data_IF_181023378989
#
_entry.id   IF_181023378989
#
_cell.length_a   1.000
_cell.length_b   1.000
_cell.length_c   1.000
_cell.angle_alpha   90.00
_cell.angle_beta   90.00
_cell.angle_gamma   90.00
#
_symmetry.space_group_name_H-M   'P 1'
#
loop_
_entity.id
_entity.type
_entity.pdbx_description
1 polymer ?
#
# COMPACT_ATOMS: atom_id res chain seq x y z
N UNK A 1 15.18 14.12 -15.38
CA UNK A 1 14.49 13.46 -16.85
C UNK A 1 13.21 12.85 -16.53
N UNK A 2 11.71 13.45 -16.72
CA UNK A 2 10.55 13.01 -16.38
C UNK A 2 10.06 12.01 -17.89
N UNK A 3 10.25 10.50 -17.13
CA UNK A 3 9.58 9.62 -18.24
C UNK A 3 7.95 10.37 -17.63
N UNK A 4 7.88 10.38 -19.41
CA UNK A 4 6.53 10.82 -19.19
C UNK A 4 5.78 9.37 -18.84
N UNK A 5 4.96 8.99 -18.12
CA UNK A 5 4.63 7.49 -18.98
C UNK A 5 3.18 7.64 -19.20
N UNK A 6 2.71 7.05 -20.18
CA UNK A 6 1.40 6.97 -21.25
C UNK A 6 0.57 6.67 -20.50
N UNK A 7 -0.62 7.65 -20.51
CA UNK A 7 -1.62 7.43 -19.56
C UNK A 7 -2.62 6.73 -20.59
N UNK A 8 -3.85 6.08 -19.67
CA UNK A 8 -4.68 5.62 -20.16
C UNK A 8 -6.01 6.66 -21.42
N UNK A 9 -6.49 6.37 -22.37
CA UNK A 9 -7.26 7.27 -23.48
C UNK A 9 -8.44 6.74 -23.04
N UNK A 10 -9.13 5.79 -22.15
CA UNK A 10 -10.15 6.06 -21.67
C UNK A 10 -10.16 4.84 -20.39
N UNK A 11 -11.00 5.62 -18.90
CA UNK A 11 -11.29 4.63 -18.03
C UNK A 11 -13.16 4.16 -17.84
N UNK A 12 -13.28 3.45 -17.28
CA UNK A 12 -14.81 2.53 -17.20
C UNK A 12 -14.29 2.13 -16.05
N UNK A 13 -15.27 2.15 -14.65
CA UNK A 13 -15.59 1.25 -13.87
C UNK A 13 -16.13 0.12 -14.25
N UNK A 14 -15.45 -1.34 -13.25
CA UNK A 14 -15.95 -2.66 -13.92
C UNK A 14 -16.96 -2.96 -12.92
N UNK A 15 -17.40 -4.16 -13.15
CA UNK A 15 -18.90 -4.34 -12.20
C UNK A 15 -18.43 -4.95 -10.91
N UNK A 16 -16.88 -5.44 -10.29
CA UNK A 16 -16.63 -4.98 -8.96
C UNK A 16 -16.15 -3.71 -8.21
N UNK A 17 -15.74 -2.75 -9.07
CA UNK A 17 -16.16 -1.05 -8.71
C UNK A 17 -17.18 -0.83 -8.79
N UNK A 18 -18.26 -1.03 -9.71
CA UNK A 18 -19.21 -0.35 -9.43
C UNK A 18 -20.42 -0.82 -7.97
N UNK A 19 -20.28 -2.07 -8.22
CA UNK A 19 -20.45 -2.42 -6.75
C UNK A 19 -19.84 -2.33 -5.45
N UNK A 20 -18.74 -1.39 -5.33
CA UNK A 20 -18.21 -1.03 -4.46
C UNK A 20 -18.68 0.29 -4.56
N UNK A 21 -18.67 0.91 -5.35
CA UNK A 21 -18.67 2.58 -5.35
C UNK A 21 -20.17 2.73 -4.60
N UNK A 22 -21.24 1.94 -5.00
CA UNK A 22 -22.69 1.90 -4.80
C UNK A 22 -22.66 1.35 -3.18
N UNK A 23 -21.93 0.79 -2.59
CA UNK A 23 -21.71 0.56 -1.12
C UNK A 23 -21.61 1.77 0.01
N UNK A 24 -19.86 2.40 -0.75
CA UNK A 24 -18.77 3.78 -0.53
C UNK A 24 -20.23 4.67 -0.27
N UNK A 25 -20.63 5.50 -1.44
CA UNK A 25 -21.41 6.33 -1.60
C UNK A 25 -22.72 5.96 -0.75
N UNK A 26 -23.33 5.18 -0.36
CA UNK A 26 -24.37 4.85 0.27
C UNK A 26 -24.35 5.26 2.12
N UNK A 27 -22.89 5.63 2.35
CA UNK A 27 -22.40 5.97 3.65
C UNK A 27 -22.52 7.01 4.06
N UNK A 28 -22.48 7.87 2.66
CA UNK A 28 -22.72 9.52 3.52
C UNK A 28 -23.94 9.84 2.77
N UNK A 29 -24.37 11.02 3.90
CA UNK A 29 -26.01 11.56 3.88
C UNK A 29 -26.14 12.40 2.34
N UNK A 30 -27.27 12.22 1.88
CA UNK A 30 -27.47 13.22 0.45
C UNK A 30 -27.23 14.35 0.60
N UNK A 31 -26.50 14.82 -0.55
CA UNK A 31 -25.43 16.38 -0.78
C UNK A 31 -24.24 16.58 -0.32
N UNK A 32 -23.83 15.31 0.48
CA UNK A 32 -22.85 15.17 1.05
C UNK A 32 -21.64 13.90 0.23
N UNK A 33 -22.00 13.60 -0.80
CA UNK A 33 -21.43 12.39 -1.93
C UNK A 33 -20.27 12.78 -1.57
N UNK A 34 -19.25 14.57 -1.87
CA UNK A 34 -17.85 14.44 -2.07
C UNK A 34 -17.21 13.92 -0.83
N UNK A 35 -17.56 13.42 -0.13
CA UNK A 35 -16.71 13.19 1.04
C UNK A 35 -16.33 11.63 0.75
N UNK A 36 -17.02 11.09 -0.07
CA UNK A 36 -17.00 10.07 -1.01
C UNK A 36 -15.54 9.96 -1.94
N UNK A 37 -14.74 10.95 -2.21
CA UNK A 37 -13.86 11.05 -2.50
C UNK A 37 -12.58 10.01 -2.51
N UNK A 38 -11.91 9.91 -1.54
CA UNK A 38 -10.48 9.15 -0.74
C UNK A 38 -11.32 7.75 -1.35
N UNK A 39 -12.18 7.19 -0.81
CA UNK A 39 -12.35 5.59 -1.26
C UNK A 39 -12.74 5.24 -2.43
N UNK A 40 -13.04 6.23 -3.11
CA UNK A 40 -13.59 6.07 -4.75
C UNK A 40 -11.72 6.11 -5.77
N UNK A 41 -11.25 6.42 -5.29
CA UNK A 41 -9.87 7.03 -5.50
C UNK A 41 -9.21 6.10 -5.51
N UNK A 42 -9.39 5.24 -4.39
CA UNK A 42 -8.78 3.72 -3.90
C UNK A 42 -9.50 2.76 -4.27
N UNK A 43 -10.76 3.32 -4.94
CA UNK A 43 -11.35 1.79 -5.94
C UNK A 43 -10.65 2.17 -7.14
N UNK A 44 -10.29 3.14 -7.57
CA UNK A 44 -9.43 3.20 -9.11
C UNK A 44 -8.12 2.70 -8.50
N UNK A 45 -7.58 2.99 -7.98
CA UNK A 45 -6.41 2.44 -7.75
C UNK A 45 -6.25 0.70 -7.75
N UNK A 46 -7.14 -0.14 -7.17
CA UNK A 46 -7.52 -1.23 -7.22
C UNK A 46 -8.22 -1.65 -7.86
N UNK A 47 -8.92 -0.87 -8.64
CA UNK A 47 -8.87 -1.55 -10.38
C UNK A 47 -7.73 -1.18 -11.37
N UNK A 48 -6.91 -0.29 -11.18
CA UNK A 48 -5.88 -0.52 -12.40
C UNK A 48 -5.03 -1.70 -11.62
N UNK A 49 -4.70 -1.66 -10.11
CA UNK A 49 -4.02 -3.01 -9.90
C UNK A 49 -4.69 -4.24 -10.48
N UNK A 50 -5.84 -4.35 -10.19
CA UNK A 50 -6.23 -5.88 -11.33
C UNK A 50 -6.53 -6.07 -12.37
N UNK A 51 -6.65 -4.82 -13.17
CA UNK A 51 -6.42 -4.32 -14.88
C UNK A 51 -4.39 -4.91 -15.79
N UNK A 52 -3.60 -3.96 -14.49
CA UNK A 52 -2.37 -3.78 -15.17
C UNK A 52 -1.64 -4.53 -14.48
N UNK A 53 -1.59 -4.95 -13.55
CA UNK A 53 -0.44 -5.43 -12.31
C UNK A 53 -0.09 -4.24 -11.78
N UNK A 54 -0.46 -3.59 -11.95
CA UNK A 54 0.15 -1.67 -11.23
C UNK A 54 -1.29 -0.75 -10.64
N UNK A 55 -0.74 -0.97 -9.63
CA UNK A 55 -1.97 0.23 -8.85
C UNK A 55 -1.09 1.76 -8.64
N UNK A 56 -2.04 2.28 -9.51
CA UNK A 56 -1.90 3.82 -9.79
C UNK A 56 -3.61 3.98 -10.10
N UNK A 57 -3.56 5.61 -10.02
CA UNK A 57 -4.71 6.45 -10.27
C UNK A 57 -4.05 7.43 -11.38
N UNK A 58 -4.74 6.94 -12.54
CA UNK A 58 -4.88 7.97 -14.28
C UNK A 58 -5.43 8.95 -13.74
N UNK A 59 -5.38 10.05 -14.09
CA UNK A 59 -6.05 11.12 -14.29
C UNK A 59 -7.35 11.10 -15.23
N UNK A 60 -7.74 10.40 -15.87
CA UNK A 60 -8.83 9.63 -16.93
C UNK A 60 -9.57 8.89 -15.73
N UNK A 61 -8.96 8.21 -14.59
CA UNK A 61 -9.64 7.77 -13.71
C UNK A 61 -10.27 9.02 -12.35
N UNK A 62 -9.58 9.79 -12.31
CA UNK A 62 -9.96 10.76 -11.33
C UNK A 62 -10.81 11.65 -12.03
N UNK A 63 -10.71 11.84 -13.23
CA UNK A 63 -11.79 12.47 -13.94
C UNK A 63 -13.71 11.54 -13.66
N UNK A 64 -13.34 10.40 -13.91
CA UNK A 64 -14.96 9.37 -13.66
C UNK A 64 -14.82 9.27 -12.31
N UNK A 65 -14.27 9.76 -11.32
CA UNK A 65 -14.27 9.89 -9.88
C UNK A 65 -15.24 11.55 -10.05
N UNK A 66 -14.79 12.64 -10.67
CA UNK A 66 -15.14 13.87 -10.25
C UNK A 66 -16.61 13.60 -11.30
N UNK A 67 -16.84 13.46 -11.82
CA UNK A 67 -18.03 12.91 -12.48
C UNK A 67 -19.07 11.94 -11.78
N UNK A 68 -18.84 10.79 -11.40
CA UNK A 68 -19.73 10.11 -10.42
C UNK A 68 -20.21 10.90 -9.08
N UNK A 69 -19.33 11.49 -8.47
CA UNK A 69 -19.62 12.59 -7.40
C UNK A 69 -19.82 14.20 -7.45
N UNK A 70 -20.13 14.93 -8.95
CA UNK A 70 -20.55 15.63 -9.68
C UNK A 70 -20.16 16.60 -8.25
N UNK A 71 -18.69 16.87 -8.82
CA UNK A 71 -17.70 17.76 -8.18
C UNK A 71 -16.69 17.79 -9.25
N UNK A 72 -16.22 19.16 -9.12
CA UNK A 72 -15.23 19.79 -10.15
C UNK A 72 -13.75 18.88 -10.36
N UNK A 73 -13.35 18.31 -11.39
CA UNK A 73 -12.17 17.79 -11.30
C UNK A 73 -10.96 18.32 -10.37
N UNK A 74 -10.58 19.38 -10.37
CA UNK A 74 -9.77 20.05 -10.07
C UNK A 74 -9.72 19.33 -8.24
N UNK A 75 -10.79 19.52 -7.60
CA UNK A 75 -10.81 18.88 -6.18
C UNK A 75 -10.60 17.34 -6.55
N UNK A 76 -10.49 16.67 -6.79
CA UNK A 76 -9.94 15.23 -6.59
C UNK A 76 -8.72 15.32 -7.43
N UNK A 77 -8.71 16.13 -7.82
CA UNK A 77 -6.59 16.25 -8.02
C UNK A 77 -6.00 16.91 -7.20
N UNK A 78 -6.44 18.25 -5.92
CA UNK A 78 -5.83 18.19 -4.87
C UNK A 78 -5.90 17.33 -4.28
N UNK A 79 -7.05 16.33 -3.56
CA UNK A 79 -7.14 15.20 -3.16
C UNK A 79 -5.56 14.50 -3.21
N UNK A 80 -6.32 13.57 -4.51
CA UNK A 80 -5.02 12.42 -5.06
C UNK A 80 -3.50 12.84 -5.41
N UNK A 81 -3.02 14.25 -5.33
CA UNK A 81 -1.90 14.78 -5.11
C UNK A 81 -1.23 15.30 -3.18
N UNK A 82 -2.39 15.35 -2.47
CA UNK A 82 -2.17 15.61 -1.07
C UNK A 82 -1.61 14.65 -0.22
N UNK A 83 -2.40 13.58 -0.53
CA UNK A 83 -2.39 11.96 0.41
C UNK A 83 -1.52 10.84 -0.58
N UNK A 84 -0.52 11.09 0.21
CA UNK A 84 0.40 9.92 -0.25
C UNK A 84 0.38 8.52 -0.98
N UNK A 85 -1.14 7.85 -0.60
CA UNK A 85 -1.28 6.72 -0.36
C UNK A 85 -1.51 6.48 -1.79
N UNK A 86 -1.86 7.64 -2.44
CA UNK A 86 -2.74 7.69 -4.42
C UNK A 86 -1.46 7.65 -4.77
N UNK A 87 -0.97 6.68 -5.68
CA UNK A 87 -0.12 6.45 -6.69
C UNK A 87 -0.30 7.22 -7.52
N UNK A 88 0.15 8.74 -8.23
CA UNK A 88 -0.25 9.37 -9.47
C UNK A 88 0.52 8.82 -10.65
N UNK A 89 1.68 7.97 -10.04
CA UNK A 89 2.48 7.10 -11.66
C UNK A 89 2.27 5.55 -11.35
N UNK A 90 2.42 5.27 -12.41
CA UNK A 90 2.52 3.23 -12.26
C UNK A 90 3.45 3.14 -11.35
N UNK A 91 3.46 2.21 -10.50
CA UNK A 91 4.19 1.38 -9.39
C UNK A 91 4.29 -0.13 -10.45
N UNK A 92 5.40 -0.65 -9.56
CA UNK A 92 5.40 -2.18 -9.98
C UNK A 92 4.51 -3.01 -9.46
N UNK A 93 4.67 -4.55 -9.49
CA UNK A 93 3.50 -5.27 -8.96
C UNK A 93 3.65 -5.65 -7.43
N UNK A 94 4.63 -5.26 -6.88
CA UNK A 94 4.29 -4.77 -5.24
C UNK A 94 5.29 -3.57 -4.59
N UNK A 95 4.03 -3.07 -4.02
CA UNK A 95 4.68 -1.48 -3.95
C UNK A 95 5.04 -2.07 -2.29
N UNK A 96 5.94 -1.37 -1.93
CA UNK A 96 7.32 -1.46 -1.02
C UNK A 96 7.30 -0.34 -0.17
N UNK A 97 6.76 -0.45 0.80
CA UNK A 97 6.91 0.96 1.63
C UNK A 97 7.79 0.79 2.73
N UNK A 98 8.46 1.34 3.46
CA UNK A 98 9.82 1.47 3.90
C UNK A 98 9.45 2.45 5.02
N UNK A 99 8.80 1.82 6.20
CA UNK A 99 8.98 3.15 7.08
C UNK A 99 10.57 3.97 7.82
N UNK A 100 10.59 4.81 7.59
CA UNK A 100 11.75 5.30 7.75
C UNK A 100 11.78 6.20 9.49
N UNK A 101 10.61 5.82 9.88
CA UNK A 101 10.95 6.85 11.30
C UNK A 101 11.76 6.55 12.11
N UNK A 102 11.81 7.03 13.65
CA UNK A 102 12.90 6.61 14.45
C UNK A 102 12.57 5.76 15.37
N UNK A 103 11.60 5.23 15.52
CA UNK A 103 11.23 3.66 15.92
C UNK A 103 11.52 2.46 15.28
N UNK A 104 11.54 2.58 13.86
CA UNK A 104 11.77 1.92 12.42
C UNK A 104 13.63 1.64 12.49
N UNK A 105 14.02 3.29 12.78
CA UNK A 105 15.50 3.41 12.83
C UNK A 105 16.27 2.92 13.20
N UNK A 106 15.80 3.08 14.70
CA UNK A 106 16.40 2.36 16.11
C UNK A 106 16.55 1.41 16.09
N UNK A 107 15.47 0.43 15.21
CA UNK A 107 16.04 -0.90 15.26
C UNK A 107 16.20 -1.50 13.84
N UNK A 108 16.81 -0.76 13.52
CA UNK A 108 17.40 -1.10 12.13
C UNK A 108 16.63 -1.08 10.93
N UNK A 109 16.11 -0.32 10.53
CA UNK A 109 14.77 -0.35 9.15
C UNK A 109 15.96 0.03 8.35
N UNK A 110 17.11 0.21 7.57
CA UNK A 110 18.18 0.48 7.32
C UNK A 110 19.07 -1.11 6.67
N UNK A 111 18.22 -2.04 7.29
CA UNK A 111 18.97 -3.30 7.02
C UNK A 111 17.54 -3.97 5.94
N UNK A 112 16.54 -3.44 6.21
CA UNK A 112 15.43 -3.49 5.68
C UNK A 112 15.21 -3.07 4.34
N UNK A 113 15.71 -1.91 4.21
CA UNK A 113 15.95 -0.79 3.01
C UNK A 113 17.15 -1.57 2.42
N UNK A 114 17.90 -1.97 2.76
CA UNK A 114 19.22 -2.75 1.95
C UNK A 114 18.64 -4.05 1.53
N UNK A 115 17.67 -4.93 2.10
CA UNK A 115 17.49 -6.18 1.29
C UNK A 115 16.47 -5.62 0.22
N UNK A 116 15.78 -4.55 0.40
CA UNK A 116 14.74 -4.16 -0.81
C UNK A 116 15.37 -3.53 -1.65
N UNK A 117 16.84 -3.33 -1.46
CA UNK A 117 17.60 -2.67 -2.74
C UNK A 117 18.42 -4.20 -3.65
N UNK A 118 19.16 -4.82 -2.50
CA UNK A 118 19.91 -6.05 -3.12
C UNK A 118 18.70 -6.96 -3.88
N UNK A 119 17.62 -7.66 -3.12
CA UNK A 119 16.62 -8.60 -3.25
C UNK A 119 15.88 -7.82 -4.58
N UNK A 120 15.23 -6.68 -3.94
CA UNK A 120 14.20 -6.27 -5.23
C UNK A 120 14.57 -5.81 -6.30
N UNK A 121 16.04 -5.14 -6.26
CA UNK A 121 16.08 -4.64 -7.66
C UNK A 121 15.73 -3.36 -7.82
N UNK A 122 15.75 -2.72 -6.61
CA UNK A 122 15.69 -0.99 -6.70
C UNK A 122 16.51 -0.06 -6.32
N UNK A 123 16.48 0.73 -6.94
CA UNK A 123 18.24 1.69 -6.59
C UNK A 123 17.60 2.77 -5.44
N UNK A 124 16.79 3.75 -5.88
CA UNK A 124 16.55 4.72 -5.06
C UNK A 124 14.62 4.51 -4.27
N UNK A 125 14.32 5.42 -3.47
CA UNK A 125 13.36 5.55 -3.24
C UNK A 125 12.29 6.25 -4.35
N UNK A 126 11.21 5.93 -4.85
CA UNK A 126 10.75 6.16 -5.91
C UNK A 126 10.43 5.59 -7.04
N UNK A 127 11.69 4.64 -7.02
CA UNK A 127 12.40 3.48 -8.49
C UNK A 127 11.72 2.70 -8.17
N UNK A 128 11.22 2.11 -10.29
CA UNK A 128 10.61 0.44 -10.04
C UNK A 128 11.39 -0.30 -10.20
N UNK A 129 11.79 -1.36 -10.14
CA UNK A 129 12.99 -2.22 -10.52
C UNK A 129 12.60 -2.84 -11.97
N UNK A 130 13.60 -2.95 -12.77
CA UNK A 130 13.81 -3.16 -14.42
C UNK A 130 13.03 -4.17 -14.84
N UNK A 131 12.47 -5.55 -14.25
CA UNK A 131 11.42 -6.24 -14.39
C UNK A 131 10.00 -5.42 -13.94
N UNK A 132 9.83 -4.57 -13.44
CA UNK A 132 8.29 -4.07 -12.93
C UNK A 132 7.83 -4.43 -11.92
N UNK A 133 8.37 -5.09 -11.07
CA UNK A 133 8.06 -6.21 -9.78
C UNK A 133 7.81 -5.33 -8.38
N UNK A 134 8.61 -4.19 -8.43
CA UNK A 134 9.07 -3.88 -6.85
C UNK A 134 8.85 -2.37 -7.48
N UNK A 135 8.74 -1.58 -6.66
CA UNK A 135 8.64 -0.07 -6.61
C UNK A 135 8.81 0.12 -5.00
N UNK A 136 9.93 0.91 -5.06
CA UNK A 136 10.28 1.31 -3.23
C UNK A 136 9.47 2.55 -2.78
N UNK A 137 9.23 3.13 -1.72
CA UNK A 137 9.33 4.27 -1.37
C UNK A 137 9.52 3.87 0.14
N UNK A 138 9.82 5.34 0.21
CA UNK A 138 10.29 5.92 1.89
C UNK A 138 9.02 6.72 2.50
N UNK A 139 8.21 5.41 3.57
CA UNK A 139 6.96 6.31 4.43
C UNK A 139 7.05 6.61 5.84
N UNK A 140 6.24 7.13 6.20
CA UNK A 140 6.45 7.95 7.67
C UNK A 140 6.03 6.56 8.68
N UNK A 141 5.37 7.23 9.88
CA UNK A 141 5.33 5.96 10.64
C UNK A 141 3.91 5.25 10.04
N UNK A 142 4.15 4.14 9.93
CA UNK A 142 3.24 3.07 9.79
C UNK A 142 2.32 2.70 10.62
N UNK A 143 2.18 2.91 12.17
CA UNK A 143 1.65 3.09 13.48
C UNK A 143 1.54 1.58 13.72
N UNK A 144 2.24 0.48 13.55
CA UNK A 144 2.89 -0.96 14.19
C UNK A 144 4.31 -0.65 15.02
N UNK A 145 4.62 0.57 15.67
CA UNK A 145 5.79 0.69 16.25
C UNK A 145 6.55 -0.21 17.22
N UNK A 146 6.10 -1.18 17.74
CA UNK A 146 6.05 -2.04 18.86
C UNK A 146 6.43 -3.38 17.83
N UNK A 147 6.39 -3.64 16.61
CA UNK A 147 6.58 -4.68 15.75
C UNK A 147 7.86 -3.94 14.70
N UNK A 148 8.66 -2.57 14.79
CA UNK A 148 9.87 -2.41 14.65
C UNK A 148 10.77 -3.22 14.59
N UNK A 149 11.42 -3.50 12.87
CA UNK A 149 11.05 -2.56 11.75
C UNK A 149 9.70 -3.19 11.07
N UNK A 150 9.43 -2.56 10.19
CA UNK A 150 8.29 -2.52 9.53
C UNK A 150 8.18 -2.30 7.77
N UNK A 151 7.85 -3.02 7.71
CA UNK A 151 7.91 -3.19 6.10
C UNK A 151 6.14 -3.12 5.68
N UNK A 152 5.82 -2.23 4.86
CA UNK A 152 4.49 -2.63 3.91
C UNK A 152 4.53 -3.23 2.84
N UNK A 153 3.91 -3.57 2.28
CA UNK A 153 3.86 -4.36 0.78
C UNK A 153 2.12 -4.35 0.55
N UNK A 154 2.02 -3.22 -0.81
CA UNK A 154 0.86 -2.88 -0.66
C UNK A 154 -0.28 -2.31 -0.17
N UNK A 155 -1.12 -4.03 0.49
CA UNK A 155 -1.99 -3.39 1.88
C UNK A 155 -1.52 -4.10 3.02
N UNK A 156 -0.39 -4.72 3.00
CA UNK A 156 -0.26 -6.07 4.25
C UNK A 156 1.40 -5.53 4.91
N UNK A 157 1.01 -5.81 6.26
CA UNK A 157 2.34 -4.92 6.75
C UNK A 157 3.23 -6.60 7.40
N UNK A 158 4.32 -6.35 7.42
CA UNK A 158 5.56 -7.64 7.18
C UNK A 158 6.67 -7.01 8.54
N UNK A 159 6.74 -7.43 9.55
CA UNK A 159 6.99 -6.62 10.91
C UNK A 159 8.01 -7.33 11.45
N UNK A 160 8.44 -7.25 12.30
CA UNK A 160 9.29 -7.95 12.67
C UNK A 160 10.85 -7.98 11.97
N UNK A 161 10.97 -7.41 11.05
CA UNK A 161 12.05 -7.77 9.97
C UNK A 161 13.23 -7.40 10.04
N UNK A 162 13.94 -8.05 9.42
CA UNK A 162 15.58 -8.06 9.36
C UNK A 162 16.10 -8.39 8.29
N UNK A 163 17.61 -8.13 7.92
CA UNK A 163 17.70 -8.64 6.21
C UNK A 163 17.45 -9.48 5.35
N UNK A 164 17.80 -10.98 6.11
CA UNK A 164 17.74 -12.29 5.77
C UNK A 164 15.93 -12.00 5.87
N UNK A 165 15.06 -12.04 6.88
CA UNK A 165 13.66 -12.14 6.58
C UNK A 165 13.37 -11.28 5.15
N UNK A 166 13.50 -9.74 5.13
CA UNK A 166 13.29 -9.20 4.71
C UNK A 166 13.40 -9.81 2.72
N UNK A 167 14.98 -10.30 2.90
CA UNK A 167 15.22 -10.91 1.45
C UNK A 167 14.06 -12.34 0.85
N UNK A 168 14.08 -12.73 2.47
CA UNK A 168 13.11 -13.99 2.39
C UNK A 168 11.33 -13.48 1.78
N UNK A 169 10.54 -12.38 2.19
CA UNK A 169 9.85 -11.92 1.55
C UNK A 169 9.79 -11.88 0.13
N UNK A 170 10.69 -11.08 -0.01
CA UNK A 170 11.26 -10.50 -1.15
C UNK A 170 11.21 -11.54 -2.45
N UNK A 171 11.80 -12.59 -2.08
CA UNK A 171 11.85 -13.62 -3.05
C UNK A 171 10.85 -14.84 -2.65
N UNK A 172 9.72 -15.10 -1.84
CA UNK A 172 8.74 -15.17 -2.02
C UNK A 172 7.53 -14.29 -3.45
N UNK A 173 7.70 -13.04 -3.14
CA UNK A 173 6.88 -12.12 -4.34
C UNK A 173 7.34 -12.31 -5.22
N UNK A 174 8.36 -12.88 -5.34
CA UNK A 174 9.06 -12.92 -7.00
C UNK A 174 8.59 -14.38 -7.14
N UNK A 175 8.69 -15.30 -6.97
CA UNK A 175 7.54 -16.57 -6.79
C UNK A 175 6.35 -16.27 -7.11
N UNK A 176 5.45 -15.22 -6.53
CA UNK A 176 4.01 -15.24 -6.80
C UNK A 176 3.49 -15.68 -5.38
N UNK A 177 4.13 -15.67 -4.30
CA UNK A 177 4.00 -16.21 -3.31
C UNK A 177 3.76 -15.22 -2.04
N UNK A 178 2.23 -15.15 -1.65
CA UNK A 178 2.01 -14.30 -0.98
C UNK A 178 2.61 -14.52 0.73
N UNK A 179 3.81 -14.47 1.52
CA UNK A 179 3.72 -15.02 3.36
C UNK A 179 2.29 -14.36 3.72
N UNK A 180 2.03 -14.92 5.48
CA UNK A 180 1.44 -14.74 5.69
C UNK A 180 1.98 -13.19 6.98
N UNK A 181 0.92 -12.04 6.00
CA UNK A 181 1.05 -10.89 7.50
C UNK A 181 1.33 -10.91 8.84
N UNK A 182 2.33 -9.41 9.28
CA UNK A 182 2.43 -9.94 10.93
C UNK A 182 3.74 -10.11 11.28
N UNK A 183 4.16 -10.09 12.41
CA UNK A 183 5.15 -10.57 13.09
C UNK A 183 5.86 -11.90 12.34
N UNK A 184 7.36 -11.47 11.98
CA UNK A 184 8.05 -12.76 11.22
C UNK A 184 9.09 -13.47 12.51
N UNK A 185 8.77 -13.17 13.77
CA UNK A 185 9.68 -13.67 14.95
C UNK A 185 8.47 -14.41 15.16
N UNK A 186 6.88 -14.65 14.64
CA UNK A 186 5.97 -15.67 15.34
C UNK A 186 5.01 -15.44 16.64
N UNK A 187 5.67 -13.98 17.14
CA UNK A 187 4.86 -13.57 18.27
C UNK A 187 3.12 -13.34 17.89
N UNK A 188 2.45 -13.18 19.08
CA UNK A 188 1.28 -12.66 19.13
C UNK A 188 0.78 -11.47 18.48
N UNK A 189 0.80 -11.20 17.31
CA UNK A 189 0.34 -9.46 16.98
C UNK A 189 1.13 -8.89 17.53
N UNK A 190 1.00 -8.00 18.74
CA UNK A 190 1.93 -7.15 19.30
C UNK A 190 2.51 -7.27 20.99
N UNK A 191 2.32 -9.31 21.01
CA UNK A 191 2.88 -9.14 22.53
C UNK A 191 4.03 -8.98 22.49
N UNK A 192 4.32 -9.59 23.91
CA UNK A 192 6.03 -9.78 23.90
C UNK A 192 6.15 -10.56 23.12
N UNK A 193 8.07 -10.69 23.12
CA UNK A 193 8.46 -11.80 23.18
C UNK A 193 8.93 -12.98 23.30
N UNK A 194 8.46 -14.30 23.32
CA UNK A 194 8.16 -15.36 24.35
C UNK A 194 6.32 -15.58 24.70
N UNK A 195 5.64 -14.75 24.66
CA UNK A 195 4.38 -15.05 24.86
C UNK A 195 3.61 -13.76 25.73
N UNK A 196 2.28 -13.47 25.54
CA UNK A 196 1.63 -12.81 26.50
C UNK A 196 2.02 -12.73 27.77
N UNK A 197 2.69 -11.19 28.43
CA UNK A 197 2.66 -11.36 29.98
C UNK A 197 1.36 -11.31 30.82
N UNK A 198 0.70 -10.62 30.17
CA UNK A 198 -1.02 -9.87 30.52
C UNK A 198 -2.05 -10.24 29.34
N UNK A 199 -3.40 -10.53 29.63
CA UNK A 199 -4.20 -11.00 29.03
C UNK A 199 -4.34 -12.68 28.74
N UNK A 200 -3.94 -13.22 29.97
CA UNK A 200 -3.48 -14.50 29.54
C UNK A 200 -4.40 -15.49 30.30
N UNK A 201 -5.75 -15.36 30.51
CA UNK A 201 -7.07 -15.87 30.55
C UNK A 201 -7.75 -15.47 29.38
N UNK A 202 -7.76 -14.44 28.33
CA UNK A 202 -8.32 -14.30 26.90
C UNK A 202 -8.21 -15.40 26.22
N UNK A 203 -9.06 -15.86 25.51
CA UNK A 203 -8.43 -16.84 24.25
C UNK A 203 -7.86 -16.21 23.39
N UNK A 204 -6.89 -16.40 22.57
CA UNK A 204 -5.89 -15.75 21.40
C UNK A 204 -6.91 -15.98 20.60
N UNK A 205 -7.21 -14.62 19.99
CA UNK A 205 -8.46 -14.67 18.88
C UNK A 205 -7.79 -15.26 17.53
N UNK A 206 -8.22 -16.19 17.21
CA UNK A 206 -8.06 -17.26 16.16
C UNK A 206 -7.85 -18.72 16.44
N UNK A 207 -7.98 -19.27 17.62
CA UNK A 207 -8.38 -20.88 17.40
C UNK A 207 -10.30 -20.81 16.91
#
# INVERSE_FOLDING_TARGET
MTTHHEEPTSFAFDAESEAQIAKIVARYPEGKQASAVIPLLYVVQKQMKRQTDSGWVPRVGMDAVAERLGMPPIRVYEVATFYFMFNTRPVGKYHLQVCGTTPCWLRGSDEVLRACKDAGGVKHYGDTSEDGMFTMTEVECLGACVNAPILQVDDDFYEDLDYERTVALIEALKRGERPKPGSSIGRLNSAPEGGPLVLTDVPAAGE
#
